data_IF_246953025460
#
_entry.id   IF_246953025460
#
_cell.length_a   1.000
_cell.length_b   1.000
_cell.length_c   1.000
_cell.angle_alpha   90.00
_cell.angle_beta   90.00
_cell.angle_gamma   90.00
#
_symmetry.space_group_name_H-M   'P 1'
#
loop_
_entity.id
_entity.type
_entity.pdbx_description
1 polymer ?
#
# COMPACT_ATOMS: atom_id res chain seq x y z
N UNK A 1 -0.01 16.74 14.54
CA UNK A 1 0.65 15.07 14.60
C UNK A 1 -0.54 14.65 12.90
N UNK A 2 0.27 14.21 11.79
CA UNK A 2 -0.28 14.06 10.33
C UNK A 2 -1.26 12.77 10.78
N UNK A 3 -2.23 12.81 10.46
CA UNK A 3 -3.38 11.89 10.26
C UNK A 3 -2.74 11.06 9.60
N UNK A 4 -1.81 10.83 8.80
CA UNK A 4 -1.65 9.42 8.22
C UNK A 4 -0.74 8.68 8.85
N UNK A 5 0.45 9.24 9.60
CA UNK A 5 0.91 8.50 10.48
C UNK A 5 -0.16 7.35 11.32
N UNK A 6 -1.19 7.66 11.54
CA UNK A 6 -2.05 6.69 12.38
C UNK A 6 -2.53 5.79 11.60
N UNK A 7 -2.91 6.36 10.01
CA UNK A 7 -3.41 5.43 9.77
C UNK A 7 -2.35 4.20 9.00
N UNK A 8 -0.84 4.98 9.24
CA UNK A 8 0.23 3.97 8.76
C UNK A 8 0.59 2.94 9.79
N UNK A 9 0.29 3.40 11.12
CA UNK A 9 -0.07 2.36 12.31
C UNK A 9 -0.30 1.39 12.52
N UNK A 10 -2.05 1.58 11.53
CA UNK A 10 -3.02 0.95 11.70
C UNK A 10 -3.25 -0.18 10.41
N UNK A 11 -2.09 -0.05 9.62
CA UNK A 11 -1.58 -0.86 8.42
C UNK A 11 -0.90 -1.81 9.06
N UNK A 12 0.08 -1.03 9.64
CA UNK A 12 1.18 -1.72 10.16
C UNK A 12 0.61 -3.32 10.65
N UNK A 13 -0.40 -2.50 11.82
CA UNK A 13 -0.98 -3.32 12.88
C UNK A 13 -1.95 -5.15 12.10
N UNK A 14 -2.23 -4.43 10.67
CA UNK A 14 -3.09 -5.26 10.18
C UNK A 14 -2.13 -6.21 9.58
N UNK A 15 -0.93 -5.30 9.07
CA UNK A 15 -0.22 -6.70 7.70
C UNK A 15 0.39 -7.64 8.98
N UNK A 16 0.57 -7.31 10.52
CA UNK A 16 1.36 -8.02 10.92
C UNK A 16 0.57 -9.28 11.96
N UNK A 17 -0.77 -8.66 11.87
CA UNK A 17 -1.68 -10.06 12.00
C UNK A 17 -2.08 -10.90 10.96
N UNK A 18 -1.44 -10.13 9.69
CA UNK A 18 -2.14 -11.34 8.78
C UNK A 18 -0.70 -12.40 8.75
N UNK A 19 0.30 -11.70 9.38
CA UNK A 19 1.60 -12.66 9.30
C UNK A 19 2.81 -12.37 8.66
N UNK A 20 2.60 -11.02 8.10
CA UNK A 20 3.80 -10.56 7.07
C UNK A 20 4.79 -9.68 8.49
N UNK A 21 6.01 -9.34 7.92
CA UNK A 21 6.86 -8.89 8.52
C UNK A 21 7.12 -7.86 7.77
N UNK A 22 7.20 -6.69 8.58
CA UNK A 22 7.31 -5.48 8.55
C UNK A 22 8.48 -4.68 8.43
N UNK A 23 8.44 -4.85 7.14
CA UNK A 23 10.08 -3.76 7.43
C UNK A 23 10.36 -2.39 7.08
N UNK A 24 9.72 -1.57 6.78
CA UNK A 24 9.48 -0.13 6.40
C UNK A 24 8.07 0.32 6.53
N UNK A 25 7.95 1.56 6.95
CA UNK A 25 6.81 2.22 7.63
C UNK A 25 6.75 3.46 7.51
N UNK A 26 6.45 4.23 7.21
CA UNK A 26 6.17 5.97 7.56
C UNK A 26 5.69 6.21 9.24
N UNK A 27 6.41 5.78 10.07
CA UNK A 27 5.37 5.68 11.55
C UNK A 27 6.79 5.31 12.10
N UNK A 28 7.00 6.02 13.76
CA UNK A 28 7.40 5.40 14.74
C UNK A 28 8.48 4.07 14.45
N UNK A 29 9.33 3.22 15.00
CA UNK A 29 9.89 2.29 15.24
C UNK A 29 10.21 1.67 13.79
N UNK A 30 10.62 1.84 13.08
CA UNK A 30 10.45 1.40 11.52
C UNK A 30 11.34 2.42 10.90
N UNK A 31 11.89 1.93 9.96
CA UNK A 31 13.11 2.48 8.64
C UNK A 31 11.85 3.46 7.82
N UNK A 32 12.53 4.28 7.06
CA UNK A 32 11.63 4.96 6.28
C UNK A 32 11.38 4.39 4.88
N UNK A 33 10.46 3.95 4.28
CA UNK A 33 10.59 3.21 3.19
C UNK A 33 10.97 4.06 1.79
N UNK A 34 11.81 3.08 0.66
CA UNK A 34 12.52 4.00 -0.38
C UNK A 34 11.32 4.07 -1.22
N UNK A 35 12.04 5.43 -2.15
CA UNK A 35 11.27 5.46 -3.54
C UNK A 35 11.18 4.50 -4.69
N UNK A 36 10.39 3.79 -5.21
CA UNK A 36 10.08 3.17 -6.04
C UNK A 36 9.06 3.83 -6.85
N UNK A 37 10.43 3.67 -8.12
CA UNK A 37 10.14 4.46 -9.55
C UNK A 37 9.02 5.78 -9.45
N UNK A 38 9.40 6.62 -8.75
CA UNK A 38 9.29 7.61 -8.13
C UNK A 38 7.84 7.87 -7.64
N UNK A 39 7.50 6.59 -6.72
CA UNK A 39 6.84 6.62 -5.99
C UNK A 39 7.43 6.15 -4.43
N UNK A 40 6.85 5.86 -3.40
CA UNK A 40 7.06 5.69 -1.66
C UNK A 40 5.71 5.30 -1.40
N UNK A 41 5.68 4.17 -1.29
CA UNK A 41 4.80 3.45 -0.41
C UNK A 41 4.98 4.03 1.28
N UNK A 42 3.62 3.52 1.58
CA UNK A 42 3.43 3.89 3.00
C UNK A 42 4.24 2.74 4.31
N UNK A 43 3.92 1.98 3.19
CA UNK A 43 4.37 0.54 4.35
C UNK A 43 5.08 -0.73 3.35
N UNK A 44 6.02 -1.44 3.71
CA UNK A 44 7.00 -2.29 3.10
C UNK A 44 6.81 -3.73 3.80
N UNK A 45 6.21 -4.59 3.20
CA UNK A 45 6.23 -5.75 4.57
C UNK A 45 6.53 -7.11 3.34
N UNK A 46 6.96 -8.02 4.37
CA UNK A 46 7.36 -9.22 3.68
C UNK A 46 6.68 -10.55 3.75
N UNK A 47 6.36 -11.40 2.96
CA UNK A 47 5.76 -12.55 3.02
C UNK A 47 6.49 -13.69 2.69
N UNK A 48 6.51 -14.29 3.79
CA UNK A 48 7.57 -15.67 3.88
C UNK A 48 6.99 -16.95 2.87
N UNK A 49 5.89 -16.82 3.19
CA UNK A 49 5.04 -17.88 2.80
C UNK A 49 5.08 -17.84 1.11
N UNK A 50 4.79 -16.45 0.33
CA UNK A 50 4.43 -16.16 -1.18
C UNK A 50 5.95 -15.91 -1.66
N UNK A 51 7.11 -15.69 -0.46
CA UNK A 51 8.01 -15.15 -0.64
C UNK A 51 8.57 -13.64 -2.09
N UNK A 52 7.27 -12.67 -0.92
CA UNK A 52 7.26 -11.13 -1.93
C UNK A 52 7.08 -10.98 -1.33
N UNK A 53 7.14 -9.55 -1.66
CA UNK A 53 6.96 -7.97 -0.93
C UNK A 53 5.41 -8.07 -1.07
N UNK A 54 4.85 -7.22 -0.15
CA UNK A 54 3.63 -6.38 -0.33
C UNK A 54 3.64 -5.22 0.40
N UNK A 55 2.76 -4.16 -0.30
CA UNK A 55 3.03 -2.75 -0.16
C UNK A 55 1.89 -2.30 -0.12
N UNK A 56 1.75 -1.24 1.16
CA UNK A 56 0.98 -0.66 1.41
C UNK A 56 0.69 1.13 1.35
N UNK A 57 -0.18 1.28 1.29
CA UNK A 57 -0.59 2.93 0.80
C UNK A 57 -2.09 3.31 1.74
N UNK A 58 -1.76 4.51 2.58
CA UNK A 58 -2.90 5.17 3.45
C UNK A 58 -3.10 5.99 2.99
N UNK A 59 -4.55 6.37 2.97
CA UNK A 59 -4.83 7.70 2.65
C UNK A 59 -6.53 8.02 3.78
N UNK A 60 -6.76 9.65 3.70
CA UNK A 60 -7.70 9.81 4.53
C UNK A 60 -8.84 10.03 3.48
N UNK A 61 -9.55 10.79 3.77
CA UNK A 61 -11.08 11.38 3.37
C UNK A 61 -10.43 12.86 1.99
N UNK A 62 -9.33 13.28 2.20
CA UNK A 62 -8.46 14.01 1.53
C UNK A 62 -7.95 13.96 0.85
N UNK A 63 -6.79 13.51 1.09
CA UNK A 63 -5.84 12.38 0.66
C UNK A 63 -6.11 11.80 -0.68
N UNK A 64 -7.00 10.95 -0.57
CA UNK A 64 -7.60 9.83 -1.53
C UNK A 64 -8.10 10.89 -2.78
N UNK A 65 -8.37 12.03 -2.75
CA UNK A 65 -8.56 12.60 -3.78
C UNK A 65 -7.78 13.12 -4.77
N UNK A 66 -6.27 13.17 -4.16
CA UNK A 66 -5.23 13.88 -4.77
C UNK A 66 -4.58 12.80 -6.23
N UNK A 67 -4.45 13.71 -7.00
CA UNK A 67 -3.39 13.32 -8.23
C UNK A 67 -2.37 12.87 -8.06
N UNK A 68 -1.49 13.21 -6.82
CA UNK A 68 -0.68 12.44 -5.67
C UNK A 68 -0.88 11.24 -5.42
N UNK A 69 -1.67 10.50 -4.77
CA UNK A 69 -2.42 9.55 -4.06
C UNK A 69 -2.61 8.39 -5.36
N UNK A 70 -3.79 8.66 -6.28
CA UNK A 70 -3.57 7.87 -7.31
C UNK A 70 -2.55 8.05 -8.35
N UNK A 71 -1.83 9.06 -8.63
CA UNK A 71 -0.21 8.39 -9.15
C UNK A 71 0.18 7.25 -8.40
N UNK A 72 0.46 7.58 -7.13
CA UNK A 72 1.65 6.79 -5.99
C UNK A 72 0.82 5.02 -6.36
N UNK A 73 -0.86 5.40 -6.36
CA UNK A 73 -1.29 3.59 -5.89
C UNK A 73 -1.49 2.98 -8.16
N UNK A 74 -1.27 3.89 -8.76
CA UNK A 74 -1.14 3.41 -10.66
C UNK A 74 0.12 2.75 -10.61
N UNK A 75 1.72 3.49 -10.03
CA UNK A 75 2.73 3.21 -9.73
C UNK A 75 2.98 2.11 -9.22
N UNK A 76 2.64 1.78 -8.10
CA UNK A 76 3.10 1.03 -7.13
C UNK A 76 2.39 -0.63 -7.34
N UNK A 77 0.49 -0.55 -7.88
CA UNK A 77 0.07 -1.30 -8.38
C UNK A 77 0.69 -2.44 -9.61
N UNK A 78 1.83 -1.82 -9.75
CA UNK A 78 2.24 -2.53 -11.03
C UNK A 78 4.06 -2.86 -10.79
N UNK A 79 4.15 -3.06 -9.95
CA UNK A 79 5.48 -3.49 -9.07
C UNK A 79 5.55 -5.16 -9.00
N UNK A 80 6.41 -5.30 -10.08
CA UNK A 80 6.73 -6.87 -9.55
C UNK A 80 8.31 -7.25 -9.22
N UNK A 81 8.54 -8.32 -8.28
CA UNK A 81 9.21 -9.10 -7.78
C UNK A 81 10.43 -9.39 -9.13
N UNK A 82 11.45 -8.49 -8.65
CA UNK A 82 12.71 -8.39 -9.34
C UNK A 82 13.41 -9.58 -9.19
N UNK A 83 13.59 -10.27 -8.50
CA UNK A 83 14.53 -11.82 -8.32
C UNK A 83 13.76 -12.51 -7.15
N UNK A 84 13.91 -13.69 -7.13
CA UNK A 84 14.10 -14.67 -5.89
C UNK A 84 12.87 -15.47 -6.52
N UNK A 85 12.41 -16.46 -6.26
CA UNK A 85 10.87 -17.48 -6.46
C UNK A 85 9.77 -16.74 -6.78
N UNK A 86 9.26 -15.30 -6.80
CA UNK A 86 8.60 -15.04 -6.91
C UNK A 86 8.67 -13.86 -8.34
N UNK A 87 9.92 -14.08 -8.88
CA UNK A 87 10.45 -12.91 -10.09
C UNK A 87 9.45 -12.65 -11.08
N UNK A 88 9.40 -11.81 -11.24
CA UNK A 88 7.60 -11.51 -12.28
C UNK A 88 6.64 -11.47 -11.58
N UNK A 89 6.12 -12.01 -10.53
CA UNK A 89 4.91 -11.56 -9.70
C UNK A 89 4.61 -10.11 -8.67
N UNK A 90 3.47 -9.97 -9.72
CA UNK A 90 3.10 -8.48 -9.38
C UNK A 90 3.17 -8.10 -7.55
N UNK A 91 3.52 -7.36 -7.13
CA UNK A 91 3.51 -6.75 -5.63
C UNK A 91 2.21 -6.66 -4.80
N UNK A 92 1.57 -7.57 -4.14
CA UNK A 92 -0.23 -7.05 -3.47
C UNK A 92 0.26 -5.32 -3.18
N UNK A 93 -0.82 -4.71 -3.66
CA UNK A 93 -0.82 -3.34 -2.82
C UNK A 93 -1.92 -2.95 -2.25
N UNK A 94 -2.13 -3.02 -1.10
CA UNK A 94 -2.94 -2.49 0.29
C UNK A 94 -3.70 -0.95 -0.25
N UNK A 95 -4.71 -0.49 -0.24
CA UNK A 95 -5.07 0.90 0.46
C UNK A 95 -5.65 1.16 1.52
N UNK A 96 -5.05 1.29 2.44
CA UNK A 96 -5.73 1.80 3.97
C UNK A 96 -6.24 2.76 4.24
N UNK A 97 -8.10 2.44 4.20
CA UNK A 97 -8.65 3.85 4.58
C UNK A 97 -9.36 3.60 6.28
N UNK A 98 -10.05 4.67 6.03
CA UNK A 98 -11.01 4.69 7.18
C UNK A 98 -12.07 4.60 6.40
N UNK A 99 -12.90 4.55 7.49
CA UNK A 99 -14.65 4.03 6.77
C UNK A 99 -15.56 4.80 5.99
N UNK A 100 -14.93 6.53 6.83
CA UNK A 100 -15.72 7.51 5.95
C UNK A 100 -15.15 7.67 4.50
N UNK A 101 -13.63 7.20 4.56
CA UNK A 101 -13.18 7.20 3.02
C UNK A 101 -13.31 5.86 2.10
N UNK A 102 -14.16 5.06 2.51
CA UNK A 102 -14.36 3.67 1.80
C UNK A 102 -14.63 3.74 0.76
N UNK A 103 -16.15 4.38 0.67
CA UNK A 103 -16.50 4.74 -0.50
C UNK A 103 -15.95 5.80 -2.64
N UNK A 104 -14.96 6.62 -1.41
CA UNK A 104 -14.60 7.22 -2.54
C UNK A 104 -13.06 6.24 -3.02
N UNK A 105 -12.08 5.50 -1.86
CA UNK A 105 -11.44 4.73 -2.29
C UNK A 105 -12.13 3.64 -3.36
N UNK A 106 -12.69 3.05 -3.35
CA UNK A 106 -13.77 2.35 -4.20
C UNK A 106 -13.72 3.35 -5.92
N UNK A 107 -13.98 4.21 -5.39
CA UNK A 107 -14.37 4.78 -7.07
C UNK A 107 -12.65 5.23 -7.43
N UNK A 108 -11.63 5.77 -6.51
CA UNK A 108 -10.05 6.07 -6.88
C UNK A 108 -9.68 4.61 -7.74
N UNK A 109 -9.81 3.24 -7.38
CA UNK A 109 -8.95 1.87 -7.45
C UNK A 109 -10.05 1.81 -9.16
N UNK A 110 -11.31 2.38 -9.12
CA UNK A 110 -11.95 1.69 -10.62
C UNK A 110 -11.09 3.25 -11.44
N UNK A 111 -11.05 4.02 -10.73
CA UNK A 111 -10.36 5.45 -12.44
C UNK A 111 -8.84 4.61 -12.77
N UNK A 112 -7.76 3.68 -11.75
CA UNK A 112 -7.03 3.25 -12.46
C UNK A 112 -7.34 2.00 -13.62
N UNK A 113 -6.16 1.58 -14.34
CA UNK A 113 -6.21 0.64 -15.46
C UNK A 113 -6.70 -0.90 -14.54
N UNK A 114 -7.28 -1.54 -15.96
CA UNK A 114 -7.84 -2.90 -15.13
C UNK A 114 -6.91 -3.49 -14.47
N UNK A 115 -5.56 -3.59 -15.15
CA UNK A 115 -4.39 -4.23 -14.44
C UNK A 115 -4.06 -3.94 -13.09
N UNK A 116 -4.50 -2.20 -12.50
CA UNK A 116 -4.17 -2.30 -11.42
C UNK A 116 -4.83 -2.42 -10.27
N UNK A 117 -6.66 -2.22 -10.71
CA UNK A 117 -7.90 -2.75 -10.41
C UNK A 117 -7.69 -4.44 -9.61
N UNK A 118 -6.76 -4.61 -10.40
CA UNK A 118 -7.19 -6.56 -10.07
C UNK A 118 -5.81 -6.73 -8.81
N UNK A 119 -4.71 -5.09 -8.80
CA UNK A 119 -3.93 -5.93 -7.98
C UNK A 119 -3.91 -4.78 -6.59
N UNK A 120 -5.44 -3.94 -6.34
CA UNK A 120 -5.70 -2.75 -5.26
C UNK A 120 -6.16 -3.71 -4.58
N UNK A 121 -6.07 -4.08 -2.81
CA UNK A 121 -7.00 -4.67 -2.06
C UNK A 121 -6.95 -3.30 -1.55
N UNK A 122 -7.85 -2.53 -0.66
CA UNK A 122 -9.36 -1.93 0.17
C UNK A 122 -8.66 -2.41 1.22
N UNK A 123 -8.39 -1.81 2.20
CA UNK A 123 -8.52 -1.99 4.05
C UNK A 123 -8.98 -1.04 4.45
N UNK A 124 -9.58 -1.54 5.27
CA UNK A 124 -10.46 -0.91 6.55
C UNK A 124 -9.54 -0.89 7.66
N UNK A 125 -9.32 0.42 7.81
CA UNK A 125 -8.16 0.42 9.12
C UNK A 125 -8.70 1.63 10.19
#
# INVERSE_FOLDING_TARGET
>A
MPQTENLVENLVDKFQKNGLDVLYAKCNGYPEPVEVQGAVPDVVAWDSFKELYHLGVVADSQSIRTDETKEKMNVLSKMMMSKGASEGKLLPLYLGVKQDASEIADQRIQDTTLESQNNIQKIII
#
